data_IF_419873339778
#
_entry.id   IF_419873339778
#
_cell.length_a   1.000
_cell.length_b   1.000
_cell.length_c   1.000
_cell.angle_alpha   90.00
_cell.angle_beta   90.00
_cell.angle_gamma   90.00
#
_symmetry.space_group_name_H-M   'P 1'
#
loop_
_entity.id
_entity.type
_entity.pdbx_description
1 polymer ?
#
# COMPACT_ATOMS: atom_id res chain seq x y z
N UNK A 1 -20.10 -10.64 -33.21
CA UNK A 1 -19.05 -10.37 -31.74
C UNK A 1 -18.96 -11.86 -31.29
N UNK A 2 -17.80 -12.35 -31.99
CA UNK A 2 -16.87 -13.79 -31.44
C UNK A 2 -15.69 -14.27 -32.02
N UNK A 3 -15.63 -13.80 -33.44
CA UNK A 3 -14.50 -14.37 -34.35
C UNK A 3 -12.74 -14.12 -33.12
N UNK A 4 -13.24 -12.81 -32.63
CA UNK A 4 -11.79 -12.70 -31.92
C UNK A 4 -11.74 -13.33 -30.26
N UNK A 5 -12.45 -13.44 -29.78
CA UNK A 5 -12.69 -14.12 -28.84
C UNK A 5 -12.07 -15.72 -28.88
N UNK A 6 -13.09 -16.10 -29.98
CA UNK A 6 -12.79 -17.39 -30.27
C UNK A 6 -11.18 -18.33 -30.45
N UNK A 7 -11.03 -17.48 -31.08
CA UNK A 7 -9.22 -17.15 -31.80
C UNK A 7 -8.29 -17.38 -30.63
N UNK A 8 -8.72 -15.86 -29.39
CA UNK A 8 -8.14 -16.36 -28.01
C UNK A 8 -8.02 -17.34 -26.85
N UNK A 9 -9.26 -18.15 -26.83
CA UNK A 9 -9.32 -19.56 -26.65
C UNK A 9 -9.02 -20.61 -27.50
N UNK A 10 -8.76 -20.50 -28.72
CA UNK A 10 -8.33 -21.62 -29.68
C UNK A 10 -7.20 -21.62 -29.62
N UNK A 11 -6.45 -20.39 -28.87
CA UNK A 11 -4.72 -20.56 -28.98
C UNK A 11 -4.29 -20.81 -27.35
N UNK A 12 -5.00 -20.84 -26.41
CA UNK A 12 -4.62 -21.65 -25.25
C UNK A 12 -4.58 -23.44 -25.72
N UNK A 13 -6.12 -23.51 -25.98
CA UNK A 13 -6.58 -25.41 -26.40
C UNK A 13 -5.48 -25.77 -27.12
N UNK A 14 -5.19 -24.97 -28.38
CA UNK A 14 -3.95 -25.88 -29.07
C UNK A 14 -2.38 -25.57 -28.44
N UNK A 15 -2.27 -24.58 -27.99
CA UNK A 15 -0.73 -24.88 -27.25
C UNK A 15 -1.00 -24.81 -25.91
N UNK A 16 -1.12 -26.12 -25.73
CA UNK A 16 -1.16 -27.14 -24.09
C UNK A 16 0.18 -26.33 -23.72
N UNK A 17 1.07 -26.94 -24.40
CA UNK A 17 2.74 -26.88 -23.50
C UNK A 17 2.76 -25.33 -23.04
N UNK A 18 2.48 -24.26 -23.29
CA UNK A 18 3.00 -22.67 -23.05
C UNK A 18 1.50 -22.70 -21.94
N UNK A 19 -0.07 -23.59 -22.03
CA UNK A 19 -0.59 -23.32 -20.96
C UNK A 19 0.21 -23.96 -19.60
N UNK A 20 0.77 -25.16 -19.75
CA UNK A 20 1.29 -25.52 -18.36
C UNK A 20 2.84 -25.19 -18.11
N UNK A 21 3.51 -24.34 -18.89
CA UNK A 21 4.21 -23.43 -18.50
C UNK A 21 4.01 -22.58 -17.65
N UNK A 22 3.06 -21.75 -18.43
CA UNK A 22 2.15 -20.16 -17.75
C UNK A 22 1.83 -21.09 -16.21
N UNK A 23 0.60 -21.89 -15.69
CA UNK A 23 0.48 -22.66 -14.92
C UNK A 23 1.79 -22.83 -13.87
N UNK A 24 2.48 -23.79 -14.68
CA UNK A 24 3.95 -23.68 -13.65
C UNK A 24 4.58 -22.42 -13.15
N UNK A 25 4.88 -21.64 -13.60
CA UNK A 25 5.31 -20.42 -13.52
C UNK A 25 4.60 -19.74 -12.97
N UNK A 26 2.76 -19.01 -12.60
CA UNK A 26 2.18 -18.57 -11.57
C UNK A 26 2.27 -19.20 -10.41
N UNK A 27 2.10 -20.77 -10.54
CA UNK A 27 2.17 -21.46 -9.11
C UNK A 27 3.53 -21.18 -8.11
N UNK A 28 4.63 -21.65 -9.11
CA UNK A 28 5.89 -21.13 -8.49
C UNK A 28 6.00 -19.80 -7.94
N UNK A 29 5.81 -19.00 -8.86
CA UNK A 29 5.82 -16.98 -8.00
C UNK A 29 4.62 -17.35 -7.10
N UNK A 30 3.54 -17.63 -6.96
CA UNK A 30 2.90 -17.62 -5.82
C UNK A 30 3.05 -18.35 -4.77
N UNK A 31 4.45 -19.24 -5.22
CA UNK A 31 4.66 -20.13 -3.73
C UNK A 31 5.75 -19.36 -2.96
N UNK A 32 6.63 -18.66 -3.97
CA UNK A 32 7.77 -17.85 -3.96
C UNK A 32 7.27 -16.41 -2.85
N UNK A 33 5.92 -15.77 -3.41
CA UNK A 33 5.44 -14.47 -2.81
C UNK A 33 4.40 -15.07 -1.69
N UNK A 34 4.29 -16.05 -1.13
CA UNK A 34 2.81 -16.67 -1.00
C UNK A 34 3.34 -16.01 0.82
N UNK A 35 2.20 -15.46 1.73
CA UNK A 35 2.47 -15.20 3.07
C UNK A 35 2.58 -15.68 4.20
N UNK A 36 2.53 -17.04 3.61
CA UNK A 36 2.62 -18.94 4.86
C UNK A 36 3.77 -19.20 4.89
N UNK A 37 4.36 -19.66 6.23
CA UNK A 37 5.09 -20.40 6.39
C UNK A 37 5.45 -21.78 5.54
N UNK A 38 5.05 -21.66 4.48
CA UNK A 38 5.62 -22.90 4.00
C UNK A 38 6.64 -23.86 3.92
N UNK A 39 7.04 -25.10 4.77
CA UNK A 39 8.60 -25.39 4.52
C UNK A 39 8.79 -26.20 3.14
N UNK A 40 9.70 -25.68 2.37
CA UNK A 40 10.11 -25.68 0.46
C UNK A 40 11.70 -26.68 0.76
N UNK A 41 12.19 -26.48 1.87
CA UNK A 41 13.89 -26.21 2.15
C UNK A 41 14.38 -25.41 1.88
N UNK A 42 15.61 -25.61 1.10
CA UNK A 42 16.33 -24.60 0.59
C UNK A 42 16.11 -23.41 -0.83
N UNK A 43 14.60 -23.35 -0.86
CA UNK A 43 14.29 -22.72 -2.14
C UNK A 43 14.34 -20.80 -1.43
N UNK A 44 14.71 -20.21 -2.33
CA UNK A 44 14.39 -18.44 -1.90
C UNK A 44 13.00 -17.93 -1.54
N UNK A 45 12.85 -17.37 -0.83
CA UNK A 45 11.11 -16.58 -0.12
C UNK A 45 11.30 -15.58 -0.30
N UNK A 46 10.45 -14.86 -0.74
CA UNK A 46 10.01 -13.25 -0.60
C UNK A 46 8.77 -13.02 -0.06
N UNK A 47 7.83 -13.28 1.15
CA UNK A 47 6.79 -12.98 1.67
C UNK A 47 6.05 -11.51 1.88
N UNK A 48 4.88 -11.74 1.27
CA UNK A 48 4.29 -10.62 1.58
C UNK A 48 4.26 -10.33 2.78
N UNK A 49 4.25 -9.18 3.60
CA UNK A 49 3.87 -9.09 5.00
C UNK A 49 2.68 -8.97 5.08
N UNK A 50 1.59 -9.87 5.37
CA UNK A 50 0.52 -9.39 6.08
C UNK A 50 -0.02 -9.46 7.59
N UNK A 51 -0.75 -8.48 7.87
CA UNK A 51 -1.63 -7.83 9.04
C UNK A 51 -3.06 -8.48 9.04
N UNK A 52 -2.94 -8.75 10.61
CA UNK A 52 -4.68 -9.08 10.61
C UNK A 52 -6.06 -7.78 11.15
N UNK A 53 -5.15 -6.88 10.77
CA UNK A 53 -5.74 -5.51 10.82
C UNK A 53 -5.62 -4.87 9.37
N UNK A 54 -6.70 -4.45 8.78
CA UNK A 54 -6.63 -3.74 7.57
C UNK A 54 -6.24 -2.23 7.66
N UNK A 55 -5.57 -1.55 7.04
CA UNK A 55 -5.00 -0.08 7.16
C UNK A 55 -6.32 0.75 7.02
N UNK A 56 -6.88 1.11 8.27
CA UNK A 56 -8.17 1.95 8.35
C UNK A 56 -7.97 3.38 8.67
N UNK A 57 -6.57 3.78 9.14
CA UNK A 57 -5.78 4.87 9.60
C UNK A 57 -6.56 5.95 8.75
N UNK A 58 -6.82 7.22 9.45
CA UNK A 58 -6.77 8.73 8.93
C UNK A 58 -5.18 8.63 8.62
N UNK A 59 -5.15 9.07 7.16
CA UNK A 59 -3.82 9.80 6.88
C UNK A 59 -3.36 10.99 8.00
N UNK A 60 -2.82 10.58 9.16
CA UNK A 60 -2.76 11.71 10.06
C UNK A 60 -1.25 12.22 10.11
N UNK A 61 -0.88 13.55 9.63
CA UNK A 61 0.38 13.99 9.90
C UNK A 61 0.82 15.30 11.53
N UNK A 62 1.60 14.41 11.95
CA UNK A 62 1.60 15.25 13.73
C UNK A 62 3.04 16.27 13.15
N UNK A 63 2.54 17.46 13.73
CA UNK A 63 3.51 18.36 13.86
C UNK A 63 3.71 18.52 15.22
N UNK A 64 4.95 18.34 15.79
CA UNK A 64 5.15 19.11 17.44
C UNK A 64 6.66 19.82 17.15
N UNK A 65 6.24 21.28 17.93
CA UNK A 65 6.72 22.10 18.42
C UNK A 65 7.45 22.73 19.48
N UNK A 66 8.24 22.55 19.83
CA UNK A 66 9.23 22.93 21.58
C UNK A 66 9.19 24.43 21.59
N UNK A 67 9.18 24.96 22.65
CA UNK A 67 9.09 26.07 23.03
C UNK A 67 9.37 26.70 24.59
N UNK A 68 10.29 25.75 24.72
CA UNK A 68 10.46 26.20 26.50
C UNK A 68 10.65 27.48 27.20
N UNK A 69 9.73 27.55 28.19
CA UNK A 69 9.38 29.24 28.61
C UNK A 69 8.60 30.47 28.33
N UNK A 70 8.21 29.91 27.64
CA UNK A 70 7.04 30.92 26.72
C UNK A 70 5.76 30.42 27.72
N UNK A 71 4.86 31.55 27.60
CA UNK A 71 3.45 31.25 28.12
C UNK A 71 2.52 30.51 27.29
N UNK A 72 1.36 29.66 27.40
CA UNK A 72 0.64 29.21 26.11
C UNK A 72 -0.12 30.24 25.16
N UNK A 73 0.11 31.28 25.60
CA UNK A 73 -0.29 32.36 24.81
C UNK A 73 0.65 32.96 23.62
N UNK A 74 1.63 32.75 24.31
CA UNK A 74 2.14 33.41 23.09
C UNK A 74 2.77 31.97 22.39
N UNK A 75 2.84 30.75 22.65
CA UNK A 75 2.72 29.66 22.14
C UNK A 75 1.62 29.72 20.83
N UNK A 76 0.55 30.15 21.15
CA UNK A 76 -0.76 29.70 20.69
C UNK A 76 -0.50 31.03 19.67
N UNK A 77 -0.35 32.19 19.41
CA UNK A 77 -0.10 33.59 18.92
C UNK A 77 0.59 33.42 17.52
N UNK A 78 1.59 32.62 18.34
CA UNK A 78 3.19 33.09 17.21
C UNK A 78 3.48 31.52 16.75
N UNK A 79 3.11 30.52 16.70
CA UNK A 79 3.36 28.66 16.61
C UNK A 79 2.28 28.54 16.41
N UNK A 80 0.70 27.94 17.56
CA UNK A 80 -0.27 27.13 16.58
C UNK A 80 -0.69 27.94 15.54
N UNK A 81 -1.29 29.28 15.90
CA UNK A 81 -2.38 29.76 14.71
C UNK A 81 -1.94 29.90 13.69
N UNK A 82 -0.41 30.73 13.27
CA UNK A 82 -0.21 30.55 12.15
C UNK A 82 0.28 29.32 11.27
N UNK A 83 0.88 28.70 12.03
CA UNK A 83 0.91 27.17 11.11
C UNK A 83 -0.26 26.80 11.06
N UNK A 84 -1.15 26.35 11.85
CA UNK A 84 -2.95 25.98 12.04
C UNK A 84 -3.45 26.50 10.36
N UNK A 85 -3.38 27.90 10.46
CA UNK A 85 -3.77 28.46 9.34
C UNK A 85 -2.86 28.49 7.88
N UNK A 86 -1.36 27.86 7.85
CA UNK A 86 -0.79 27.53 6.84
C UNK A 86 -0.93 26.11 6.15
N UNK A 87 -1.53 25.53 7.37
CA UNK A 87 -1.79 23.86 6.65
C UNK A 87 -3.25 23.78 6.36
N UNK A 88 -3.66 24.56 6.54
CA UNK A 88 -5.22 24.92 6.04
C UNK A 88 -5.06 25.29 4.40
N UNK A 89 -4.22 25.73 4.33
CA UNK A 89 -3.97 25.79 2.70
C UNK A 89 -3.69 25.35 1.76
N UNK A 90 -3.37 23.73 2.85
CA UNK A 90 -2.53 22.37 1.52
C UNK A 90 -3.56 21.88 0.94
N UNK A 91 -3.64 21.51 -0.53
CA UNK A 91 -4.21 20.79 -1.28
C UNK A 91 -4.47 19.42 -0.29
N UNK A 92 -5.70 18.99 -0.16
CA UNK A 92 -6.07 17.64 0.48
C UNK A 92 -5.92 17.33 1.91
N UNK A 93 -5.40 18.70 2.34
CA UNK A 93 -5.95 18.71 3.59
C UNK A 93 -7.53 18.80 4.17
N UNK A 94 -8.12 18.19 5.42
CA UNK A 94 -9.30 17.85 5.56
C UNK A 94 -9.83 18.68 6.66
N UNK A 95 -8.68 18.63 7.61
CA UNK A 95 -9.18 19.55 8.97
C UNK A 95 -7.88 19.23 9.45
N UNK A 96 -7.53 20.08 10.61
CA UNK A 96 -6.08 20.93 11.13
C UNK A 96 -6.67 21.14 12.58
N UNK A 97 -5.77 20.54 13.68
CA UNK A 97 -7.02 20.38 14.72
C UNK A 97 -5.09 20.80 15.98
N UNK A 98 -5.08 21.97 16.44
CA UNK A 98 -4.00 22.41 17.59
C UNK A 98 -4.22 21.91 18.87
#
# INVERSE_FOLDING_TARGET
MSLGWERFLGFFVDNKLVVFILVALLTGAGLYVSPFDWDLGDMPRDQVPVDAIPDIGENQQIVFTKWPGRSPRDVEDQISYPMTTALLGIPGVRTVRS
#
